data_IF_959159654427
#
_entry.id   IF_959159654427
#
_cell.length_a   1.000
_cell.length_b   1.000
_cell.length_c   1.000
_cell.angle_alpha   90.00
_cell.angle_beta   90.00
_cell.angle_gamma   90.00
#
_symmetry.space_group_name_H-M   'P 1'
#
loop_
_entity.id
_entity.type
_entity.pdbx_description
1 polymer ?
#
# COMPACT_ATOMS: atom_id res chain seq x y z
N UNK A 1 20.79 -19.63 -11.97
CA UNK A 1 21.57 -18.04 -10.84
C UNK A 1 21.10 -17.63 -9.67
N UNK A 2 21.14 -17.86 -8.73
CA UNK A 2 20.60 -17.48 -7.82
C UNK A 2 21.07 -16.09 -6.89
N UNK A 3 20.48 -14.84 -7.70
CA UNK A 3 21.13 -13.78 -7.30
C UNK A 3 21.19 -13.23 -5.42
N UNK A 4 21.71 -13.29 -4.94
CA UNK A 4 21.90 -13.09 -3.37
C UNK A 4 21.48 -11.67 -3.59
N UNK A 5 19.97 -11.39 -3.27
CA UNK A 5 19.53 -10.43 -2.53
C UNK A 5 19.69 -10.27 -1.18
N UNK A 6 20.89 -9.00 -1.35
CA UNK A 6 20.73 -8.64 0.28
C UNK A 6 20.83 -6.99 0.67
N UNK A 7 19.25 -7.23 0.57
CA UNK A 7 18.75 -5.56 1.28
C UNK A 7 19.23 -5.51 2.82
N UNK A 8 19.23 -4.25 3.09
CA UNK A 8 20.09 -4.37 4.89
C UNK A 8 19.14 -2.69 5.17
N UNK A 9 18.04 -2.09 4.33
CA UNK A 9 17.11 -1.40 5.16
C UNK A 9 16.16 -1.32 3.44
N UNK A 10 14.58 -0.89 4.82
CA UNK A 10 13.56 -0.51 4.16
C UNK A 10 13.12 0.75 4.44
N UNK A 11 12.67 1.50 3.45
CA UNK A 11 11.80 2.73 4.01
C UNK A 11 10.37 2.42 3.07
N UNK A 12 9.32 2.58 3.79
CA UNK A 12 7.96 2.76 3.26
C UNK A 12 7.15 3.99 2.94
N UNK A 13 6.78 4.50 1.96
CA UNK A 13 6.40 5.77 1.91
C UNK A 13 4.87 5.37 0.94
N UNK A 14 4.12 6.29 1.85
CA UNK A 14 2.57 5.83 1.19
C UNK A 14 1.27 6.75 2.26
N UNK A 15 0.30 6.23 1.66
CA UNK A 15 -1.06 6.25 2.82
C UNK A 15 -1.39 5.14 3.60
N UNK A 16 -3.07 5.07 3.66
CA UNK A 16 -3.17 4.20 4.78
C UNK A 16 -2.93 2.63 4.18
N UNK A 17 -2.73 1.94 2.87
CA UNK A 17 -2.42 1.22 2.46
C UNK A 17 -1.10 0.59 3.44
N UNK A 18 -0.22 1.43 2.68
CA UNK A 18 1.10 1.46 3.47
C UNK A 18 1.46 1.63 4.90
N UNK A 19 0.51 2.09 5.51
CA UNK A 19 0.32 2.34 6.83
C UNK A 19 0.09 1.29 7.62
N UNK A 20 -0.61 -0.11 7.08
CA UNK A 20 -1.26 -1.21 7.43
C UNK A 20 -2.97 -1.55 7.81
N UNK A 21 -3.74 -0.56 7.45
CA UNK A 21 -5.46 -0.50 7.69
C UNK A 21 -5.86 -1.32 7.86
N UNK A 22 -6.74 -1.76 9.16
CA UNK A 22 -7.54 -3.04 8.91
C UNK A 22 -6.36 -4.18 8.98
N UNK A 23 -5.02 -4.39 9.22
CA UNK A 23 -4.01 -4.81 10.11
C UNK A 23 -4.07 -4.92 11.35
N UNK A 24 -5.13 -4.61 12.35
CA UNK A 24 -4.98 -4.00 13.78
C UNK A 24 -4.31 -5.02 14.40
N UNK A 25 -3.45 -5.14 15.76
CA UNK A 25 -2.66 -5.74 16.78
C UNK A 25 -3.46 -5.28 18.19
N UNK A 26 -3.49 -6.03 19.21
CA UNK A 26 -4.41 -6.40 20.46
C UNK A 26 -3.76 -4.69 21.15
N UNK A 27 -2.50 -4.64 20.77
CA UNK A 27 -1.82 -3.28 21.20
C UNK A 27 -2.40 -1.89 20.90
N UNK A 28 -3.50 -2.20 19.34
CA UNK A 28 -4.04 -0.61 18.85
C UNK A 28 -2.93 0.04 17.76
N UNK A 29 -2.20 -0.85 17.54
CA UNK A 29 -1.08 -0.16 16.24
C UNK A 29 -1.29 -1.26 15.10
N UNK A 30 -1.31 -0.79 14.08
CA UNK A 30 -1.09 -0.98 12.76
C UNK A 30 -0.13 -2.09 11.97
N UNK A 31 -0.07 -3.52 11.64
CA UNK A 31 0.83 -4.24 11.18
C UNK A 31 0.99 -3.86 9.47
N UNK A 32 0.01 -4.62 9.00
CA UNK A 32 0.25 -4.27 7.45
C UNK A 32 1.38 -4.84 6.97
N UNK A 33 1.27 -4.75 5.44
CA UNK A 33 2.09 -5.55 4.49
C UNK A 33 3.71 -5.39 4.53
N UNK A 34 3.75 -3.61 4.72
CA UNK A 34 5.00 -2.62 5.13
C UNK A 34 5.57 -3.97 6.16
N UNK A 35 5.19 -3.63 7.43
CA UNK A 35 5.81 -4.42 8.45
C UNK A 35 6.02 -5.69 8.33
N UNK A 36 5.16 -6.97 7.90
CA UNK A 36 5.64 -7.68 7.44
C UNK A 36 6.69 -8.00 6.59
N UNK A 37 6.85 -7.38 5.34
CA UNK A 37 7.62 -7.22 4.48
C UNK A 37 9.19 -7.12 5.61
N UNK A 38 9.42 -6.00 6.10
CA UNK A 38 10.37 -5.47 7.40
C UNK A 38 10.95 -6.57 8.04
N UNK A 39 10.03 -7.61 8.81
CA UNK A 39 10.15 -8.51 9.91
C UNK A 39 10.87 -9.81 8.62
N UNK A 40 10.00 -9.97 7.55
CA UNK A 40 11.03 -11.26 6.70
C UNK A 40 12.44 -10.85 6.23
N UNK A 41 12.28 -9.81 5.93
CA UNK A 41 13.52 -8.99 5.71
C UNK A 41 15.10 -9.31 6.71
N UNK A 42 14.37 -8.58 7.90
CA UNK A 42 15.03 -8.96 8.92
C UNK A 42 15.84 -9.91 9.28
N UNK A 43 15.05 -10.77 9.25
CA UNK A 43 14.88 -12.38 9.10
C UNK A 43 16.09 -12.76 8.49
N UNK A 44 16.52 -12.30 7.58
CA UNK A 44 17.54 -12.78 6.14
C UNK A 44 19.13 -11.71 6.40
N UNK A 45 18.88 -10.60 6.90
CA UNK A 45 19.84 -9.77 6.95
C UNK A 45 20.07 -9.00 8.53
N UNK A 46 20.85 -9.47 9.45
CA UNK A 46 21.24 -9.44 10.45
C UNK A 46 21.33 -7.86 10.83
N UNK A 47 21.05 -6.71 11.54
CA UNK A 47 21.13 -5.43 11.68
C UNK A 47 19.98 -4.68 10.87
N UNK A 48 19.04 -5.18 9.79
CA UNK A 48 18.01 -5.03 8.90
C UNK A 48 17.91 -3.26 9.61
N UNK A 49 17.48 -2.51 9.08
CA UNK A 49 17.00 -1.36 9.44
C UNK A 49 15.39 -0.98 8.76
N UNK A 50 14.61 -0.15 9.60
CA UNK A 50 13.42 -0.27 8.75
C UNK A 50 12.74 1.75 9.08
N UNK A 51 12.07 1.76 8.25
CA UNK A 51 11.01 3.09 8.76
C UNK A 51 9.89 3.11 7.69
N UNK A 52 8.64 3.74 8.48
CA UNK A 52 7.38 3.53 7.83
C UNK A 52 7.26 4.97 8.07
N UNK A 53 7.08 5.51 7.01
CA UNK A 53 6.56 6.77 6.73
C UNK A 53 4.92 7.31 6.75
N UNK A 54 4.39 6.24 6.34
CA UNK A 54 2.87 6.20 5.89
C UNK A 54 1.87 6.51 6.96
N UNK A 55 1.12 7.06 6.13
CA UNK A 55 0.02 8.11 7.24
C UNK A 55 -1.67 8.12 6.15
N UNK A 56 -2.27 7.40 7.09
CA UNK A 56 -3.71 7.12 6.37
C UNK A 56 -4.54 8.31 5.72
N UNK A 57 -4.54 8.29 4.45
CA UNK A 57 -6.03 9.24 4.17
C UNK A 57 -5.29 10.29 3.06
N UNK A 58 -3.58 10.46 3.45
CA UNK A 58 -2.76 11.30 2.60
C UNK A 58 -2.90 11.04 1.04
N UNK A 59 -2.58 12.16 -0.01
CA UNK A 59 -2.93 12.84 -1.35
C UNK A 59 -1.62 12.50 -1.59
N UNK A 60 -1.20 12.06 -2.79
CA UNK A 60 0.06 12.37 -3.34
C UNK A 60 0.65 13.36 -3.36
N UNK A 61 0.09 15.14 -3.07
CA UNK A 61 0.99 16.33 -2.60
C UNK A 61 1.00 16.31 -1.29
N UNK A 62 0.54 15.42 -0.39
CA UNK A 62 0.54 15.45 0.97
C UNK A 62 2.19 14.73 1.32
N UNK A 63 2.42 13.01 0.49
CA UNK A 63 3.04 12.66 0.36
C UNK A 63 4.53 12.74 -0.11
N UNK A 64 4.06 13.79 -1.22
CA UNK A 64 5.66 14.20 -1.54
C UNK A 64 5.99 15.12 -0.71
N UNK A 65 5.29 16.48 -0.34
CA UNK A 65 4.95 17.47 0.85
C UNK A 65 6.46 17.04 1.91
N UNK A 66 5.59 15.43 2.02
CA UNK A 66 6.12 15.63 3.34
C UNK A 66 6.94 14.33 4.16
N UNK A 67 6.86 13.31 3.09
CA UNK A 67 7.17 11.65 2.79
C UNK A 67 8.89 11.94 1.90
N UNK A 68 8.43 12.48 0.71
CA UNK A 68 10.25 12.14 0.03
C UNK A 68 10.98 12.76 0.31
N UNK A 69 11.11 13.96 0.54
CA UNK A 69 12.50 14.00 0.86
C UNK A 69 12.91 13.30 2.42
N UNK A 70 12.88 12.56 3.42
CA UNK A 70 12.49 12.16 4.46
C UNK A 70 13.19 10.81 3.86
N UNK A 71 12.41 10.60 3.31
CA UNK A 71 12.91 9.00 2.98
C UNK A 71 14.08 8.94 1.87
N UNK A 72 14.43 9.97 1.21
CA UNK A 72 14.99 10.13 0.19
C UNK A 72 16.18 10.39 1.23
N UNK A 73 16.36 11.09 1.83
CA UNK A 73 17.56 11.64 3.19
C UNK A 73 18.11 10.35 3.15
N UNK A 74 17.12 8.81 3.67
CA UNK A 74 17.28 7.66 4.50
C UNK A 74 18.42 7.13 3.95
N UNK A 75 18.70 7.29 2.58
CA UNK A 75 19.50 6.26 1.52
C UNK A 75 19.25 4.92 2.00
N UNK A 76 18.17 4.69 1.77
CA UNK A 76 17.85 2.69 1.92
C UNK A 76 17.97 2.05 1.03
N UNK A 77 18.66 0.67 1.35
CA UNK A 77 18.35 -0.21 0.07
C UNK A 77 17.20 -0.20 -0.71
N UNK A 78 16.14 -0.54 -0.28
CA UNK A 78 15.05 -0.47 -0.75
C UNK A 78 13.82 0.70 -0.48
N UNK A 79 13.41 1.48 -1.24
CA UNK A 79 12.15 2.82 -1.32
C UNK A 79 10.80 1.58 -1.58
N UNK A 80 9.71 1.79 -0.96
CA UNK A 80 8.43 1.52 -1.60
C UNK A 80 7.69 2.75 -1.69
N UNK A 81 7.04 3.11 -2.88
CA UNK A 81 6.08 4.28 -2.74
C UNK A 81 4.63 4.17 -3.33
N UNK A 82 4.06 4.35 -2.84
CA UNK A 82 2.37 3.56 -2.67
C UNK A 82 1.56 5.01 -2.54
N UNK A 83 1.42 6.12 -3.90
CA UNK A 83 -0.18 7.18 -3.86
C UNK A 83 -0.20 7.47 -4.79
N UNK A 84 -1.37 8.08 -5.31
CA UNK A 84 -1.98 8.77 -5.63
C UNK A 84 -3.41 8.09 -6.57
N UNK A 85 -3.69 6.74 -5.70
CA UNK A 85 -4.82 6.13 -5.89
C UNK A 85 -5.71 7.08 -4.87
N UNK A 86 -5.83 7.46 -3.79
CA UNK A 86 -6.67 8.31 -3.21
C UNK A 86 -7.16 9.60 -3.68
N UNK A 87 -6.33 9.95 -4.88
CA UNK A 87 -6.58 11.18 -5.39
C UNK A 87 -7.96 10.91 -6.65
N UNK A 88 -7.11 9.33 -7.27
CA UNK A 88 -8.42 9.21 -8.53
C UNK A 88 -9.41 8.97 -7.95
N UNK A 89 -9.85 8.19 -7.15
CA UNK A 89 -11.01 8.42 -6.18
C UNK A 89 -11.70 9.63 -5.82
N UNK A 90 -11.22 11.05 -6.05
CA UNK A 90 -11.87 12.12 -5.40
C UNK A 90 -12.73 12.42 -6.60
N UNK A 91 -14.06 12.84 -6.79
CA UNK A 91 -14.80 13.38 -7.72
C UNK A 91 -14.28 14.62 -8.99
N UNK A 92 -13.33 15.47 -7.57
CA UNK A 92 -12.61 16.48 -8.46
C UNK A 92 -10.86 15.98 -8.69
N UNK A 93 -10.78 15.11 -9.58
CA UNK A 93 -9.11 14.34 -9.41
C UNK A 93 -9.17 15.64 -10.70
N UNK A 94 -7.60 15.81 -10.49
CA UNK A 94 -6.80 16.41 -11.54
C UNK A 94 -5.65 15.27 -12.00
N UNK A 95 -6.21 14.84 -12.62
CA UNK A 95 -5.13 13.46 -13.13
C UNK A 95 -3.80 13.96 -13.49
N UNK A 96 -3.43 15.19 -14.19
CA UNK A 96 -2.29 15.66 -14.50
C UNK A 96 -0.97 16.31 -13.63
N UNK A 97 -2.11 16.81 -12.40
CA UNK A 97 -1.54 16.74 -11.14
C UNK A 97 -1.03 16.02 -10.60
N UNK A 98 -1.84 14.78 -10.41
CA UNK A 98 -1.67 13.58 -10.12
C UNK A 98 -0.05 13.11 -10.44
N UNK A 99 0.04 12.95 -11.30
CA UNK A 99 1.01 12.67 -12.30
C UNK A 99 2.07 12.99 -12.60
N UNK A 100 2.03 14.48 -12.52
CA UNK A 100 3.46 15.15 -12.22
C UNK A 100 4.04 15.21 -11.00
N UNK A 101 3.09 14.92 -9.73
CA UNK A 101 3.27 14.90 -8.45
C UNK A 101 4.23 13.32 -8.07
N UNK A 102 3.67 12.93 -8.90
CA UNK A 102 4.10 11.02 -8.53
C UNK A 102 5.46 11.14 -9.98
N UNK A 103 5.52 11.72 -10.53
CA UNK A 103 7.24 11.73 -11.58
C UNK A 103 8.06 12.44 -10.37
N UNK A 104 7.55 13.65 -9.79
CA UNK A 104 8.33 14.38 -9.39
C UNK A 104 8.69 13.31 -7.98
N UNK A 105 7.41 12.37 -7.36
CA UNK A 105 8.69 11.54 -5.89
C UNK A 105 9.46 10.73 -6.59
N UNK A 106 9.06 9.93 -7.71
CA UNK A 106 9.95 9.37 -8.57
C UNK A 106 10.91 9.67 -8.48
N UNK A 107 11.52 11.03 -8.87
CA UNK A 107 12.64 11.51 -9.58
C UNK A 107 13.24 11.66 -8.42
N UNK A 108 12.80 12.29 -7.34
CA UNK A 108 13.74 12.34 -6.06
C UNK A 108 13.90 10.94 -5.11
N UNK A 109 13.26 9.79 -5.43
CA UNK A 109 13.22 8.52 -4.72
C UNK A 109 14.11 7.88 -5.49
N UNK A 110 14.31 7.74 -6.53
CA UNK A 110 15.15 6.72 -7.37
C UNK A 110 16.55 6.43 -7.78
N UNK A 111 17.07 7.60 -7.38
CA UNK A 111 18.52 8.20 -7.01
C UNK A 111 18.93 7.98 -5.94
N UNK A 112 18.47 8.03 -4.61
CA UNK A 112 18.11 8.03 -3.38
C UNK A 112 18.29 6.51 -2.41
N UNK A 113 18.08 5.42 -3.46
CA UNK A 113 17.88 4.02 -2.77
C UNK A 113 18.60 2.85 -3.93
N UNK A 114 19.03 1.92 -3.81
CA UNK A 114 19.28 0.85 -4.74
C UNK A 114 17.95 0.40 -5.54
N UNK A 115 16.60 0.36 -4.87
CA UNK A 115 15.90 -0.24 -5.38
C UNK A 115 14.22 0.35 -4.95
N UNK A 116 14.14 1.05 -6.04
CA UNK A 116 12.63 1.78 -6.13
C UNK A 116 11.52 0.96 -6.21
N UNK A 117 10.58 0.44 -5.44
CA UNK A 117 9.34 -0.50 -5.63
C UNK A 117 8.21 0.30 -5.87
N UNK A 118 7.58 0.41 -6.96
CA UNK A 118 6.16 1.46 -7.11
C UNK A 118 4.99 0.14 -7.24
N UNK A 119 3.58 0.32 -7.11
CA UNK A 119 2.95 -0.61 -6.78
C UNK A 119 1.81 -0.21 -8.04
N UNK A 120 1.14 -1.12 -8.57
CA UNK A 120 -0.10 -1.22 -9.31
C UNK A 120 -0.98 -1.77 -8.16
N UNK A 121 -1.76 -0.69 -6.89
CA UNK A 121 -2.66 -1.25 -6.05
C UNK A 121 -4.10 -1.52 -6.70
N UNK A 122 -4.22 -3.12 -5.35
CA UNK A 122 -5.19 -3.88 -6.00
C UNK A 122 -6.27 -2.57 -5.10
N UNK A 123 -7.81 -3.83 -5.69
CA UNK A 123 -8.75 -2.81 -5.75
C UNK A 123 -9.83 -4.20 -5.75
N UNK A 124 -10.88 -4.02 -4.62
CA UNK A 124 -12.31 -5.40 -4.61
C UNK A 124 -13.02 -4.94 -5.69
N UNK A 125 -13.59 -6.14 -5.81
CA UNK A 125 -14.16 -6.36 -7.30
C UNK A 125 -15.76 -5.77 -6.84
N UNK A 126 -16.48 -4.55 -7.58
CA UNK A 126 -17.80 -3.89 -7.64
C UNK A 126 -17.48 -2.74 -7.94
N UNK A 127 -19.05 -2.31 -8.24
CA UNK A 127 -19.59 -1.44 -9.10
C UNK A 127 -18.98 0.29 -9.15
N UNK A 128 -18.69 0.17 -7.77
CA UNK A 128 -17.52 1.26 -7.21
C UNK A 128 -16.12 1.47 -8.20
N UNK A 129 -15.27 0.60 -7.84
CA UNK A 129 -14.43 0.63 -8.49
C UNK A 129 -14.47 0.80 -10.03
N UNK A 130 -15.40 0.19 -10.78
CA UNK A 130 -15.43 0.41 -11.91
C UNK A 130 -16.05 1.67 -12.63
N UNK A 131 -16.18 2.35 -11.32
CA UNK A 131 -16.73 3.95 -12.01
C UNK A 131 -15.56 4.88 -12.37
N UNK A 132 -14.40 3.99 -11.41
CA UNK A 132 -12.82 5.13 -11.30
C UNK A 132 -11.45 4.43 -12.02
N UNK A 133 -12.00 3.40 -12.69
CA UNK A 133 -11.19 2.12 -13.43
C UNK A 133 -10.82 2.77 -14.65
N UNK A 134 -10.96 4.17 -15.44
CA UNK A 134 -10.15 4.65 -16.60
C UNK A 134 -9.56 5.61 -16.17
N UNK A 135 -9.44 6.28 -14.18
CA UNK A 135 -8.09 7.11 -13.93
C UNK A 135 -7.40 6.11 -13.45
N UNK A 136 -7.83 4.91 -12.31
CA UNK A 136 -6.78 3.83 -12.16
C UNK A 136 -5.87 3.87 -13.42
N UNK A 137 -6.46 3.16 -14.46
CA UNK A 137 -5.48 2.63 -15.47
C UNK A 137 -4.80 3.80 -16.08
N UNK A 138 -5.08 4.79 -15.97
CA UNK A 138 -4.06 6.03 -16.32
C UNK A 138 -3.30 6.36 -15.47
N UNK A 139 -3.23 6.22 -14.11
CA UNK A 139 -2.56 5.94 -12.97
C UNK A 139 -1.49 4.90 -13.19
N UNK A 140 -1.82 4.01 -13.49
CA UNK A 140 -1.34 2.69 -13.54
C UNK A 140 -0.01 2.54 -15.04
N UNK A 141 -0.85 3.14 -15.82
CA UNK A 141 0.18 3.07 -17.09
C UNK A 141 1.31 4.09 -16.90
N UNK A 142 1.05 5.05 -16.22
CA UNK A 142 1.92 5.69 -15.80
C UNK A 142 2.74 5.68 -14.66
N UNK A 143 2.43 4.87 -13.88
CA UNK A 143 3.44 3.76 -13.06
C UNK A 143 4.24 2.77 -13.70
N UNK A 144 4.20 2.59 -14.79
CA UNK A 144 4.76 1.81 -15.79
C UNK A 144 5.62 2.76 -16.54
N UNK A 145 5.17 3.36 -17.18
CA UNK A 145 6.27 4.66 -17.70
C UNK A 145 7.63 5.29 -16.85
N UNK A 146 7.40 5.38 -15.40
CA UNK A 146 8.08 5.94 -14.45
C UNK A 146 9.38 5.06 -14.13
N UNK A 147 8.42 3.72 -13.77
CA UNK A 147 9.22 2.16 -13.65
C UNK A 147 10.57 1.82 -14.68
N UNK A 148 10.22 2.37 -15.88
CA UNK A 148 10.68 1.73 -17.33
C UNK A 148 11.98 3.11 -17.27
N UNK A 149 11.40 4.44 -16.62
CA UNK A 149 12.69 5.53 -17.09
C UNK A 149 13.78 5.43 -15.81
N UNK A 150 13.00 4.58 -14.54
CA UNK A 150 14.21 5.15 -13.62
C UNK A 150 14.56 3.66 -12.71
N UNK A 151 14.25 2.43 -13.62
CA UNK A 151 14.80 0.56 -13.15
C UNK A 151 14.28 0.29 -12.26
N UNK A 152 12.78 1.11 -12.14
CA UNK A 152 12.48 0.63 -10.49
C UNK A 152 11.51 -0.57 -10.94
N UNK A 153 11.26 -1.38 -10.00
CA UNK A 153 9.87 -2.50 -9.65
C UNK A 153 8.79 -2.20 -9.53
N UNK A 154 7.94 -2.62 -10.39
CA UNK A 154 6.67 -2.41 -10.47
C UNK A 154 6.05 -4.24 -9.48
N UNK A 155 5.37 -3.77 -8.89
CA UNK A 155 4.56 -4.80 -8.26
C UNK A 155 2.94 -4.79 -8.41
N UNK A 156 2.57 -5.57 -9.60
CA UNK A 156 1.16 -5.43 -10.30
C UNK A 156 0.45 -6.43 -9.34
N UNK A 157 -0.29 -5.14 -8.11
CA UNK A 157 -1.14 -6.21 -7.53
C UNK A 157 -3.16 -6.01 -7.82
N UNK A 158 -3.13 -4.87 -8.79
CA UNK A 158 -4.07 -4.78 -9.79
C UNK A 158 -4.38 -5.84 -10.74
N UNK A 159 -3.49 -6.58 -11.14
CA UNK A 159 -4.02 -7.49 -11.54
C UNK A 159 -4.09 -8.72 -11.46
N UNK A 160 -4.01 -9.21 -10.56
CA UNK A 160 -4.14 -10.29 -9.63
C UNK A 160 -5.76 -11.39 -9.11
N UNK A 161 -6.38 -11.51 -9.77
CA UNK A 161 -7.49 -11.20 -9.53
C UNK A 161 -8.21 -12.01 -8.17
N UNK A 162 -7.11 -12.97 -7.42
CA UNK A 162 -7.47 -13.02 -5.82
C UNK A 162 -7.53 -11.47 -4.95
N UNK A 163 -6.87 -10.77 -5.57
CA UNK A 163 -6.97 -9.57 -4.41
C UNK A 163 -8.36 -8.86 -4.92
N UNK A 164 -9.15 -9.17 -5.98
CA UNK A 164 -10.37 -8.50 -5.97
C UNK A 164 -11.56 -9.39 -5.02
N UNK A 165 -11.18 -10.44 -4.29
CA UNK A 165 -12.28 -11.23 -3.42
C UNK A 165 -12.49 -10.22 -2.34
N UNK A 166 -13.78 -10.54 -1.89
CA UNK A 166 -14.39 -9.65 -1.19
C UNK A 166 -13.93 -9.81 0.50
N UNK A 167 -13.31 -11.26 0.52
CA UNK A 167 -12.55 -11.99 2.00
C UNK A 167 -11.39 -11.23 1.94
N UNK A 168 -10.97 -10.66 1.23
CA UNK A 168 -9.31 -10.21 1.51
C UNK A 168 -9.42 -8.54 1.76
N UNK A 169 -10.87 -8.07 2.00
CA UNK A 169 -10.76 -6.70 2.12
C UNK A 169 -11.79 -6.60 3.70
N UNK A 170 -11.37 -5.66 4.26
CA UNK A 170 -11.85 -5.68 5.68
C UNK A 170 -13.65 -4.62 5.53
N UNK A 171 -14.20 -4.90 6.61
CA UNK A 171 -15.38 -3.93 6.63
C UNK A 171 -15.26 -3.04 6.08
N UNK A 172 -14.37 -2.23 6.02
CA UNK A 172 -14.80 -0.64 5.82
C UNK A 172 -14.23 -0.66 3.92
N UNK A 173 -14.78 -1.71 3.30
CA UNK A 173 -14.20 -2.53 1.96
C UNK A 173 -13.42 -1.54 1.13
N UNK A 174 -12.07 -0.85 1.78
CA UNK A 174 -10.88 -0.07 1.07
C UNK A 174 -9.80 -0.50 1.53
N UNK A 175 -9.56 -1.36 2.96
CA UNK A 175 -8.33 -1.76 3.10
C UNK A 175 -7.84 -3.23 3.22
N UNK A 176 -7.05 -3.83 2.95
CA UNK A 176 -6.87 -5.80 3.10
C UNK A 176 -7.06 -5.86 4.38
N UNK A 177 -7.60 -7.25 4.82
CA UNK A 177 -7.32 -7.93 5.69
C UNK A 177 -6.05 -7.99 6.22
N UNK A 178 -6.03 -8.78 7.82
CA UNK A 178 -4.51 -9.45 7.61
C UNK A 178 -3.96 -10.36 6.92
N UNK A 179 -4.58 -10.99 6.13
CA UNK A 179 -4.55 -12.22 5.03
C UNK A 179 -4.19 -11.33 3.66
N UNK A 180 -4.75 -10.40 3.23
CA UNK A 180 -4.10 -9.54 2.33
C UNK A 180 -3.22 -8.92 2.39
N UNK A 181 -3.09 -8.55 3.22
CA UNK A 181 -1.21 -7.81 3.51
C UNK A 181 -0.11 -8.50 3.58
N UNK A 182 -0.92 -9.62 4.39
CA UNK A 182 0.35 -11.23 4.23
C UNK A 182 0.73 -11.34 2.51
N UNK A 183 -0.57 -11.76 1.72
CA UNK A 183 -0.27 -11.93 0.61
C UNK A 183 0.49 -10.72 -0.45
N UNK A 184 -0.01 -9.16 -0.11
CA UNK A 184 0.86 -7.87 -0.72
C UNK A 184 2.35 -8.12 -0.30
N UNK A 185 2.79 -8.56 0.96
CA UNK A 185 4.17 -8.57 1.20
C UNK A 185 4.78 -9.61 0.47
N UNK A 186 4.25 -11.28 0.07
CA UNK A 186 4.97 -11.52 -0.48
C UNK A 186 4.96 -11.81 -1.58
N UNK A 187 4.30 -10.62 -2.30
CA UNK A 187 3.74 -10.42 -3.36
C UNK A 187 5.07 -9.27 -4.07
N UNK A 188 5.43 -8.60 -3.16
CA UNK A 188 6.51 -7.41 -2.87
C UNK A 188 7.99 -8.25 -2.39
N UNK A 189 7.99 -9.45 -1.63
CA UNK A 189 8.79 -10.18 -1.35
C UNK A 189 9.42 -10.94 -2.64
N UNK A 190 8.82 -11.78 -3.59
CA UNK A 190 8.90 -12.13 -4.45
C UNK A 190 9.59 -11.27 -5.69
N UNK A 191 9.01 -10.37 -5.91
CA UNK A 191 9.05 -8.90 -6.95
C UNK A 191 10.51 -8.45 -6.47
N UNK A 192 11.01 -8.73 -5.43
CA UNK A 192 12.03 -8.19 -5.21
C UNK A 192 13.22 -9.12 -5.20
N UNK A 193 12.62 -10.67 -5.62
CA UNK A 193 14.00 -11.64 -6.02
C UNK A 193 14.68 -12.26 -4.47
N UNK A 194 13.83 -12.62 -3.98
CA UNK A 194 13.47 -13.53 -3.10
C UNK A 194 12.99 -14.70 -3.55
N UNK A 195 13.26 -16.09 -2.84
CA UNK A 195 12.44 -16.76 -3.35
C UNK A 195 10.96 -17.18 -2.33
N UNK A 196 10.32 -17.68 -3.27
CA UNK A 196 8.83 -17.21 -2.92
C UNK A 196 8.60 -18.34 -1.62
N UNK A 197 8.37 -18.33 -0.47
CA UNK A 197 7.79 -18.57 0.45
C UNK A 197 6.11 -18.91 0.40
N UNK A 198 5.29 -18.63 -0.44
CA UNK A 198 3.95 -19.49 -0.75
C UNK A 198 3.27 -18.86 -2.33
N UNK A 199 2.77 -19.53 -2.84
CA UNK A 199 1.83 -18.19 -4.36
C UNK A 199 1.02 -17.79 -3.63
N UNK A 200 1.19 -16.82 -3.36
CA UNK A 200 0.03 -15.67 -2.95
C UNK A 200 -1.02 -14.86 -3.78
N UNK A 201 -1.16 -16.05 -5.23
CA UNK A 201 -2.09 -15.71 -6.44
C UNK A 201 -2.95 -16.73 -6.12
N UNK A 202 -2.58 -17.71 -5.14
CA UNK A 202 -3.45 -19.00 -4.92
C UNK A 202 -5.00 -18.80 -4.64
N UNK A 203 -6.53 -18.76 -4.92
CA UNK A 203 -7.37 -18.46 -4.93
C UNK A 203 -7.91 -19.01 -3.48
N UNK A 204 -8.76 -18.32 -2.78
CA UNK A 204 -9.09 -18.46 -0.97
C UNK A 204 -10.20 -19.59 -1.49
N UNK A 205 -10.49 -20.98 -0.71
CA UNK A 205 -11.23 -21.95 -0.83
C UNK A 205 -12.55 -21.77 -1.03
N UNK A 206 -13.12 -22.23 -1.66
CA UNK A 206 -14.74 -22.31 -2.09
C UNK A 206 -15.56 -21.48 -0.52
N UNK A 207 -16.03 -20.75 -0.95
CA UNK A 207 -17.26 -20.14 0.19
C UNK A 207 -18.20 -20.51 0.07
N UNK A 208 -18.98 -20.84 1.60
CA UNK A 208 -20.39 -21.40 1.77
C UNK A 208 -21.06 -19.93 1.21
N UNK A 209 -21.67 -19.27 0.75
CA UNK A 209 -22.60 -18.51 0.09
C UNK A 209 -23.45 -17.73 1.43
N UNK A 210 -22.91 -16.75 1.44
CA UNK A 210 -23.68 -15.97 2.56
C UNK A 210 -25.76 -15.59 2.38
N UNK A 211 -26.21 -15.72 2.88
CA UNK A 211 -27.97 -15.33 2.49
C UNK A 211 -27.84 -13.97 2.10
N UNK A 212 -28.59 -13.73 1.20
CA UNK A 212 -28.87 -12.21 0.60
C UNK A 212 -29.29 -11.65 1.66
N UNK A 213 -30.26 -11.73 2.68
CA UNK A 213 -30.83 -11.12 4.08
C UNK A 213 -29.35 -10.33 4.79
N UNK A 214 -28.24 -11.51 5.20
CA UNK A 214 -27.25 -10.71 5.59
C UNK A 214 -26.33 -10.00 5.10
N UNK A 215 -26.12 -10.29 3.54
CA UNK A 215 -25.67 -9.36 2.70
C UNK A 215 -25.70 -7.74 2.73
N UNK A 216 -27.64 -7.78 3.02
CA UNK A 216 -28.22 -6.24 2.86
C UNK A 216 -27.66 -5.80 4.47
N UNK A 217 -28.04 -6.21 5.39
CA UNK A 217 -27.48 -5.75 6.70
C UNK A 217 -26.08 -5.51 7.01
N UNK A 218 -25.05 -5.81 6.67
CA UNK A 218 -23.77 -5.57 6.28
C UNK A 218 -23.49 -4.58 5.46
N UNK A 219 -24.64 -4.07 4.63
CA UNK A 219 -24.45 -3.01 3.08
C UNK A 219 -24.66 -1.67 4.16
N UNK A 220 -25.94 -1.78 5.11
CA UNK A 220 -26.00 -0.96 5.30
C UNK A 220 -25.57 -0.35 6.80
N UNK A 221 -25.15 -1.44 7.69
CA UNK A 221 -23.78 -1.33 8.55
C UNK A 221 -22.92 -0.82 8.12
N UNK A 222 -22.26 -1.40 7.06
CA UNK A 222 -21.07 -0.62 6.89
C UNK A 222 -21.26 1.14 6.08
N UNK A 223 -22.34 1.27 5.51
CA UNK A 223 -23.26 2.62 4.76
C UNK A 223 -22.70 3.68 5.99
N UNK A 224 -23.24 3.44 7.49
CA UNK A 224 -23.25 4.04 8.65
C UNK A 224 -21.94 4.24 9.23
N UNK A 225 -21.40 3.24 9.55
CA UNK A 225 -20.39 3.47 10.34
C UNK A 225 -18.69 3.58 9.85
N UNK A 226 -18.67 3.55 8.20
CA UNK A 226 -17.40 3.91 7.58
C UNK A 226 -17.57 5.23 6.52
N UNK A 227 -18.74 4.87 5.89
CA UNK A 227 -18.87 5.36 4.12
C UNK A 227 -19.49 6.45 4.40
N UNK A 228 -20.30 7.13 5.84
CA UNK A 228 -21.10 8.32 6.15
C UNK A 228 -19.71 9.44 6.59
N UNK A 229 -19.24 8.66 7.57
CA UNK A 229 -17.94 9.44 8.49
C UNK A 229 -16.69 9.62 7.53
N UNK A 230 -16.51 8.91 6.19
CA UNK A 230 -15.45 9.13 5.57
C UNK A 230 -15.83 10.39 4.71
N UNK A 231 -17.78 10.42 3.94
CA UNK A 231 -18.08 11.36 2.80
C UNK A 231 -17.79 12.78 3.89
N UNK A 232 -18.54 12.67 5.50
CA UNK A 232 -18.46 13.71 5.95
C UNK A 232 -16.94 14.46 5.93
N UNK A 233 -15.82 14.00 6.60
CA UNK A 233 -14.54 14.41 6.43
C UNK A 233 -14.13 14.91 5.45
N UNK A 234 -14.16 13.96 3.83
CA UNK A 234 -14.37 14.60 2.72
C UNK A 234 -15.28 16.12 2.64
N UNK A 235 -16.04 16.26 2.85
CA UNK A 235 -16.59 17.72 2.29
C UNK A 235 -16.34 18.60 3.53
N UNK A 236 -15.38 18.26 5.03
CA UNK A 236 -14.62 19.54 5.70
C UNK A 236 -13.57 19.77 5.69
N UNK A 237 -12.60 19.39 4.65
CA UNK A 237 -11.29 19.08 4.08
C UNK A 237 -10.53 17.94 4.90
N UNK A 238 -10.85 17.67 6.52
CA UNK A 238 -10.69 16.83 7.54
C UNK A 238 -9.78 15.46 7.45
N UNK A 239 -8.77 14.94 7.29
CA UNK A 239 -7.92 14.00 6.67
C UNK A 239 -8.38 13.00 7.96
N UNK A 240 -8.18 11.31 8.37
CA UNK A 240 -8.27 10.73 9.46
C UNK A 240 -6.95 10.77 10.01
N UNK A 241 -5.66 11.09 9.02
CA UNK A 241 -4.70 11.71 9.52
C UNK A 241 -3.78 12.39 9.81
N UNK A 242 -4.87 13.60 10.22
CA UNK A 242 -4.58 15.00 10.14
C UNK A 242 -3.73 14.73 11.67
N UNK A 243 -2.69 15.50 11.94
CA UNK A 243 -2.11 15.48 13.13
C UNK A 243 -1.38 14.43 13.50
N UNK A 244 -1.11 13.21 13.04
CA UNK A 244 -0.84 11.85 12.62
C UNK A 244 0.99 11.87 12.70
N UNK A 245 1.61 11.29 13.46
CA UNK A 245 3.21 11.30 13.25
C UNK A 245 2.93 9.87 12.19
N UNK A 246 4.05 9.52 11.19
CA UNK A 246 4.02 8.12 11.14
C UNK A 246 4.26 7.20 12.09
N UNK A 247 4.08 6.25 11.98
CA UNK A 247 4.47 5.06 12.87
C UNK A 247 6.09 4.66 13.55
N UNK A 248 6.78 4.76 12.27
CA UNK A 248 7.93 4.71 12.37
C UNK A 248 8.99 5.38 11.91
N UNK A 249 9.24 6.37 12.06
CA UNK A 249 9.28 7.80 11.19
C UNK A 249 11.02 7.89 11.00
N UNK A 250 11.91 6.61 11.78
CA UNK A 250 13.30 6.96 11.67
C UNK A 250 13.62 5.63 11.15
N UNK A 251 14.77 5.51 10.20
CA UNK A 251 15.67 4.56 10.22
C UNK A 251 16.43 3.40 10.79
N UNK A 252 15.57 2.83 11.99
CA UNK A 252 16.54 2.12 12.71
C UNK A 252 16.52 0.90 12.64
N UNK A 253 17.64 -0.10 13.37
CA UNK A 253 17.33 -1.26 13.72
C UNK A 253 15.78 -1.68 13.87
N UNK A 254 15.40 -3.05 12.79
CA UNK A 254 14.09 -4.05 13.29
C UNK A 254 14.48 -5.21 14.18
N UNK A 255 13.73 -4.70 15.54
CA UNK A 255 13.58 -5.14 16.84
C UNK A 255 12.66 -5.81 16.73
N UNK A 256 11.47 -5.81 15.59
CA UNK A 256 10.30 -6.44 15.98
C UNK A 256 10.23 -7.46 16.22
N UNK A 257 8.81 -8.14 16.11
CA UNK A 257 8.61 -10.06 16.18
C UNK A 257 9.23 -10.25 15.19
N UNK A 258 10.11 -11.31 14.73
CA UNK A 258 10.36 -11.92 13.54
C UNK A 258 9.23 -12.62 12.95
N UNK A 259 9.11 -13.14 11.94
CA UNK A 259 7.40 -13.88 11.26
C UNK A 259 7.61 -15.55 12.23
#
# INVERSE_FOLDING_TARGET
>A
MQMNVNYTSLVAVGDSFTEGMSDLRPDGTYRGWADLLAARMAAHSPGFRYANLAVRGKLIGQIVAEQVDVAAAMQADVVTLVGGLNDTLRPKCDMKRVRDLLEEAVERLAPSCKQLVLMRSPGRNGPVMERFRPRMEELYTHIDDLASRHDAIVVNLYGAPVLGDQRLWDVDRLHPTAEGHRRIAEAVWQALGYPPEEDWQTPLDAAVPLNWAARRVADARFARQHLVPWIGRRLTGRSSGDGRPPKRPDLLPWDGPLP
#
